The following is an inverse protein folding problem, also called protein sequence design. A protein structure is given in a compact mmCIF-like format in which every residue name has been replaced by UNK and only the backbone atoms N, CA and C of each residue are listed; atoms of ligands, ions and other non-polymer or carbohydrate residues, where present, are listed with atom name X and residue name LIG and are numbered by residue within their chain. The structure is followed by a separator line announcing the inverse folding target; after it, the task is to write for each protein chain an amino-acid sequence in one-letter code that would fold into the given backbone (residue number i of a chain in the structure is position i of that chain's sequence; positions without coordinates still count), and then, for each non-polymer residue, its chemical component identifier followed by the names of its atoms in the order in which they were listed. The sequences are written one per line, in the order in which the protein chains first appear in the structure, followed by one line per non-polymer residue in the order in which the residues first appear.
data_IF_408105669597
#
_entry.id   IF_408105669597
#
_cell.length_a   1.000
_cell.length_b   1.000
_cell.length_c   1.000
_cell.angle_alpha   90.00
_cell.angle_beta   90.00
_cell.angle_gamma   90.00
#
_symmetry.space_group_name_H-M   'P 1'
#
loop_
_entity.id
_entity.type
_entity.pdbx_description
1 polymer ?
#
# COMPACT_ATOMS: atom_id res chain seq x y z
N UNK A 1 -0.80 11.28 5.57
CA UNK A 1 0.39 9.90 5.00
C UNK A 1 -0.75 9.67 3.70
N UNK A 2 -0.55 9.99 2.47
CA UNK A 2 -0.55 9.34 0.83
C UNK A 2 -0.24 8.13 0.82
N UNK A 3 -0.95 6.99 0.60
CA UNK A 3 -0.67 5.88 -0.01
C UNK A 3 -0.96 5.08 -1.13
N UNK A 4 -0.40 5.01 -1.92
CA UNK A 4 -0.87 4.87 -3.66
C UNK A 4 -0.72 3.20 -3.47
N UNK A 5 -1.79 2.90 -3.73
CA UNK A 5 -2.11 0.80 -3.98
C UNK A 5 -2.82 1.04 -5.64
N UNK A 6 -2.03 0.14 -6.26
CA UNK A 6 -2.13 -0.31 -7.67
C UNK A 6 -3.63 -1.29 -7.93
N UNK A 7 -4.46 -0.48 -8.47
CA UNK A 7 -5.70 -1.32 -8.60
C UNK A 7 -5.36 -2.16 -9.87
N UNK A 8 -4.17 -2.91 -10.02
CA UNK A 8 -3.97 -3.30 -11.51
C UNK A 8 -4.24 -4.86 -11.34
N UNK A 9 -4.51 -5.39 -12.37
CA UNK A 9 -4.54 -7.20 -12.53
C UNK A 9 -3.04 -6.87 -12.79
N UNK A 10 -2.10 -6.67 -13.66
CA UNK A 10 -0.98 -6.88 -13.69
C UNK A 10 -0.04 -5.82 -14.36
N UNK A 11 0.98 -5.24 -13.78
CA UNK A 11 1.86 -4.35 -14.26
C UNK A 11 2.91 -3.90 -13.55
N UNK A 12 3.62 -3.33 -14.17
CA UNK A 12 4.53 -2.87 -13.22
C UNK A 12 3.96 -1.61 -12.07
N UNK A 13 4.38 -0.87 -10.94
CA UNK A 13 3.99 0.17 -10.06
C UNK A 13 4.98 1.22 -10.57
N UNK A 14 4.72 1.61 -11.78
CA UNK A 14 4.88 2.95 -11.90
C UNK A 14 3.87 3.92 -12.18
N UNK A 15 2.98 4.12 -11.66
CA UNK A 15 1.52 4.40 -11.73
C UNK A 15 2.07 5.75 -10.82
N UNK A 16 2.74 5.94 -10.06
CA UNK A 16 2.62 6.84 -8.92
C UNK A 16 4.33 7.24 -9.04
N UNK A 17 5.22 7.36 -10.08
CA UNK A 17 6.57 7.29 -9.99
C UNK A 17 6.76 9.33 -9.91
N UNK A 18 6.02 9.78 -10.22
CA UNK A 18 6.15 11.69 -10.04
C UNK A 18 5.66 11.97 -9.25
N UNK A 19 5.32 11.69 -7.82
CA UNK A 19 4.61 12.01 -6.84
C UNK A 19 5.41 11.34 -5.45
N UNK A 20 5.63 9.99 -5.86
CA UNK A 20 6.06 9.00 -4.84
C UNK A 20 7.47 9.35 -4.59
N UNK A 21 7.59 9.44 -3.05
CA UNK A 21 9.19 9.88 -2.63
C UNK A 21 9.61 8.22 -2.25
N UNK A 22 8.87 6.95 -1.67
CA UNK A 22 9.41 6.02 -1.32
C UNK A 22 8.47 4.57 -2.02
N UNK A 23 9.28 3.62 -1.85
CA UNK A 23 8.32 2.51 -2.39
C UNK A 23 8.63 1.03 -1.54
N UNK A 24 7.89 0.94 -0.70
CA UNK A 24 8.12 0.07 0.41
C UNK A 24 7.31 -1.03 -0.17
N UNK A 25 7.84 -2.56 0.58
CA UNK A 25 7.05 -3.80 0.60
C UNK A 25 6.74 -4.24 1.59
N UNK A 26 5.25 -4.14 1.81
CA UNK A 26 4.83 -5.11 2.95
C UNK A 26 5.05 -5.88 3.39
N UNK A 27 4.88 -7.25 2.50
CA UNK A 27 5.66 -8.58 2.21
C UNK A 27 6.42 -9.30 1.57
N UNK A 28 7.00 -10.42 1.45
CA UNK A 28 7.81 -10.83 0.87
C UNK A 28 6.78 -11.78 -0.48
N UNK A 29 5.52 -12.05 -0.25
CA UNK A 29 4.39 -12.37 -1.43
C UNK A 29 3.49 -11.01 -1.94
N UNK A 30 3.63 -11.70 -3.41
CA UNK A 30 2.45 -10.84 -3.87
C UNK A 30 1.21 -10.32 -3.38
N UNK A 31 0.53 -9.62 -3.16
CA UNK A 31 -0.90 -9.15 -2.30
C UNK A 31 -1.68 -8.70 -3.14
N UNK A 32 -2.57 -8.80 -3.21
CA UNK A 32 -3.92 -7.93 -3.81
C UNK A 32 -4.22 -6.44 -3.67
N UNK A 33 -4.30 -5.74 -4.07
CA UNK A 33 -4.58 -4.38 -3.79
C UNK A 33 -4.96 -4.62 -2.53
N UNK A 34 -6.45 -4.93 -2.66
CA UNK A 34 -7.60 -5.21 -1.04
C UNK A 34 -6.72 -5.28 -0.10
N UNK A 35 -5.98 -6.44 -0.34
CA UNK A 35 -5.65 -6.71 1.13
C UNK A 35 -4.06 -5.95 1.82
N UNK A 36 -3.77 -5.49 0.97
CA UNK A 36 -2.91 -4.24 0.62
C UNK A 36 -3.08 -3.01 1.32
N UNK A 37 -4.26 -2.85 1.04
CA UNK A 37 -4.77 -1.67 1.69
C UNK A 37 -5.67 -1.68 3.44
N UNK A 38 -6.42 -2.74 3.28
CA UNK A 38 -6.68 -3.44 4.98
C UNK A 38 -5.36 -3.59 5.76
N UNK A 39 -4.45 -4.41 5.51
CA UNK A 39 -3.35 -4.03 6.35
C UNK A 39 -2.22 -2.98 6.86
N UNK A 40 -2.52 -2.35 5.35
CA UNK A 40 -2.28 -0.35 5.95
C UNK A 40 -3.19 -0.02 6.84
N UNK A 41 -4.55 -0.08 6.39
CA UNK A 41 -5.20 0.57 7.64
C UNK A 41 -5.48 0.57 8.96
N UNK A 42 -5.43 -1.04 8.88
CA UNK A 42 -5.16 -1.67 10.49
C UNK A 42 -3.50 -1.73 11.21
N UNK A 43 -2.45 -1.26 9.99
CA UNK A 43 -1.31 -1.15 11.01
C UNK A 43 -1.65 1.06 11.41
N UNK A 44 -2.09 1.80 10.84
CA UNK A 44 -2.31 2.99 11.05
C UNK A 44 -3.53 2.88 12.13
N UNK A 45 -4.72 2.53 11.92
CA UNK A 45 -5.38 2.37 13.37
C UNK A 45 -4.16 2.31 14.67
N UNK A 46 -3.73 0.97 14.61
CA UNK A 46 -3.02 0.56 15.56
C UNK A 46 -1.95 1.53 16.03
N UNK A 47 -1.47 2.41 15.06
CA UNK A 47 -0.06 3.28 15.30
C UNK A 47 -0.68 4.63 15.94
N UNK A 48 -2.33 5.21 14.90
CA UNK A 48 -3.39 6.18 15.97
C UNK A 48 -4.13 5.63 17.07
N UNK A 49 -3.79 4.36 17.82
CA UNK A 49 -4.74 3.64 18.83
C UNK A 49 -6.08 3.85 18.38
N UNK A 50 -6.51 3.72 17.56
CA UNK A 50 -8.14 4.04 17.08
C UNK A 50 -7.91 2.33 16.98
N UNK A 51 -8.89 1.63 17.86
CA UNK A 51 -9.55 0.37 17.48
C UNK A 51 -11.07 -0.07 17.03
#
# INVERSE_FOLDING_TARGET
ICIAIGAMAHGADNFADSWVDEKIGISQYPLSAAVACSRFCYELENLWGIW
#
